data_IF_480433482371
#
_entry.id   IF_480433482371
#
_cell.length_a   1.000
_cell.length_b   1.000
_cell.length_c   1.000
_cell.angle_alpha   90.00
_cell.angle_beta   90.00
_cell.angle_gamma   90.00
#
_symmetry.space_group_name_H-M   'P 1'
#
loop_
_entity.id
_entity.type
_entity.pdbx_description
1 polymer ?
#
# COMPACT_ATOMS: atom_id res chain seq x y z
N UNK A 1 -15.75 11.27 16.45
CA UNK A 1 -15.13 10.42 16.51
C UNK A 1 -14.26 10.02 17.68
N UNK A 2 -14.60 8.61 18.19
CA UNK A 2 -13.62 8.32 19.10
C UNK A 2 -12.84 6.77 18.96
N UNK A 3 -11.55 7.07 19.29
CA UNK A 3 -10.68 5.90 19.25
C UNK A 3 -11.20 4.63 20.14
N UNK A 4 -10.93 3.33 19.65
CA UNK A 4 -11.38 2.41 20.74
C UNK A 4 -9.78 1.87 21.01
N UNK A 5 -9.85 1.30 22.68
CA UNK A 5 -9.08 0.95 23.46
C UNK A 5 -7.74 0.12 22.32
N UNK A 6 -8.53 -0.58 21.61
CA UNK A 6 -8.24 -1.61 20.17
C UNK A 6 -7.29 -0.62 19.34
N UNK A 7 -7.78 0.48 18.99
CA UNK A 7 -7.35 1.39 17.98
C UNK A 7 -6.19 1.76 18.09
N UNK A 8 -6.33 2.45 19.98
CA UNK A 8 -4.77 3.07 20.74
C UNK A 8 -3.56 1.82 20.89
N UNK A 9 -4.18 0.70 21.24
CA UNK A 9 -3.12 -0.14 21.24
C UNK A 9 -2.36 -1.03 20.36
N UNK A 10 -2.94 -1.20 19.27
CA UNK A 10 -2.50 -1.16 17.54
C UNK A 10 -1.53 -0.29 17.26
N UNK A 11 -2.35 1.03 17.55
CA UNK A 11 -0.97 2.33 17.02
C UNK A 11 0.52 2.14 17.66
N UNK A 12 0.19 2.30 19.33
CA UNK A 12 1.53 2.02 20.06
C UNK A 12 1.96 0.91 19.63
N UNK A 13 1.91 -0.27 19.46
CA UNK A 13 2.11 -1.26 18.97
C UNK A 13 3.28 -1.09 17.59
N UNK A 14 2.49 -0.23 16.77
CA UNK A 14 3.36 -0.23 15.55
C UNK A 14 4.52 0.56 15.51
N UNK A 15 4.33 1.65 16.28
CA UNK A 15 5.15 2.68 16.52
C UNK A 15 6.26 2.57 17.35
N UNK A 16 6.41 1.50 18.03
CA UNK A 16 7.41 0.74 19.08
C UNK A 16 8.01 -0.40 18.16
N UNK A 17 7.00 -0.78 16.84
CA UNK A 17 7.96 -1.74 16.03
C UNK A 17 8.59 -1.18 14.98
N UNK A 18 8.51 0.54 14.54
CA UNK A 18 8.84 0.91 14.13
C UNK A 18 10.40 2.19 14.48
N UNK A 19 10.42 2.61 16.27
CA UNK A 19 11.09 2.87 16.40
C UNK A 19 12.43 2.35 16.74
N UNK A 20 12.28 0.82 16.62
CA UNK A 20 13.33 0.09 16.75
C UNK A 20 14.20 -0.11 18.07
N UNK A 21 14.06 0.81 18.97
CA UNK A 21 14.37 1.02 20.38
C UNK A 21 15.16 2.26 20.61
N UNK A 22 14.67 2.96 19.48
CA UNK A 22 15.57 4.27 19.75
C UNK A 22 15.05 5.59 20.34
N UNK A 23 15.18 6.25 21.26
CA UNK A 23 14.17 7.54 21.34
C UNK A 23 14.30 8.62 20.74
N UNK A 24 13.47 10.15 21.43
CA UNK A 24 13.61 11.18 20.76
C UNK A 24 13.03 11.41 19.48
N UNK A 25 13.54 12.12 18.48
CA UNK A 25 13.44 12.57 17.48
C UNK A 25 13.99 11.17 16.22
N UNK A 26 15.28 10.74 16.61
CA UNK A 26 15.16 9.48 15.77
C UNK A 26 14.28 9.07 15.82
N UNK A 27 13.61 8.24 16.67
CA UNK A 27 13.04 6.98 17.05
C UNK A 27 11.49 7.60 16.70
N UNK A 28 10.95 8.52 16.60
CA UNK A 28 10.43 9.43 16.24
C UNK A 28 9.94 9.34 14.59
N UNK A 29 11.36 9.78 13.90
CA UNK A 29 11.37 9.97 12.43
C UNK A 29 11.11 8.55 11.70
N UNK A 30 11.84 7.21 12.49
CA UNK A 30 12.24 6.21 11.50
C UNK A 30 10.80 5.36 11.86
N UNK A 31 10.00 6.21 12.94
CA UNK A 31 8.06 5.89 13.31
C UNK A 31 7.78 5.78 11.96
N UNK A 32 7.62 7.13 12.07
CA UNK A 32 6.91 7.64 10.35
C UNK A 32 7.38 7.60 9.36
N UNK A 33 8.25 6.98 9.21
CA UNK A 33 9.27 6.24 7.81
C UNK A 33 8.62 5.17 7.66
N UNK A 34 8.14 4.06 8.74
CA UNK A 34 8.19 3.05 8.27
C UNK A 34 6.52 3.07 8.43
N UNK A 35 5.98 3.51 9.32
CA UNK A 35 4.14 3.89 9.49
C UNK A 35 3.84 4.03 7.69
N UNK A 36 4.38 5.53 6.99
CA UNK A 36 4.61 5.89 5.48
C UNK A 36 4.42 4.81 5.25
N UNK A 37 5.93 4.03 5.27
CA UNK A 37 5.96 2.79 4.21
C UNK A 37 4.79 1.56 3.88
N UNK A 38 4.42 1.41 5.34
CA UNK A 38 3.18 0.11 5.31
C UNK A 38 2.17 0.65 4.49
N UNK A 39 1.55 2.14 4.86
CA UNK A 39 0.27 2.85 4.67
C UNK A 39 0.55 2.69 2.32
N UNK A 40 1.71 2.80 2.06
CA UNK A 40 1.97 3.15 0.60
C UNK A 40 2.17 1.58 0.00
N UNK A 41 2.75 0.74 0.91
CA UNK A 41 2.45 -0.77 0.81
C UNK A 41 1.06 -1.30 0.53
N UNK A 42 0.29 -0.98 1.28
CA UNK A 42 -1.28 -0.96 1.34
C UNK A 42 -2.00 -0.76 0.43
N UNK A 43 -1.81 0.49 0.37
CA UNK A 43 -2.22 1.45 -1.46
C UNK A 43 -2.18 0.76 -2.79
N UNK A 44 -0.87 0.61 -2.98
CA UNK A 44 -0.27 -0.15 -3.56
C UNK A 44 -0.78 -1.24 -4.13
N UNK A 45 -1.36 -2.24 -3.13
CA UNK A 45 -1.47 -3.83 -3.04
C UNK A 45 -3.14 -3.54 -3.67
N UNK A 46 -4.06 -2.73 -2.83
CA UNK A 46 -5.08 -2.09 -3.62
C UNK A 46 -5.66 -1.69 -4.99
N UNK A 47 -4.76 -0.80 -5.20
CA UNK A 47 -4.09 -0.04 -6.66
C UNK A 47 -4.39 -1.28 -7.41
N UNK A 48 -3.22 -1.96 -7.10
CA UNK A 48 -2.58 -3.49 -8.17
C UNK A 48 -4.26 -4.23 -8.22
N UNK A 49 -4.65 -4.53 -7.67
CA UNK A 49 -6.12 -5.18 -7.44
C UNK A 49 -6.87 -4.32 -8.02
N UNK A 50 -7.04 -3.48 -7.68
CA UNK A 50 -7.98 -2.65 -8.99
C UNK A 50 -7.82 -2.43 -10.06
N UNK A 51 -6.56 -2.61 -10.34
CA UNK A 51 -5.96 -2.53 -12.01
C UNK A 51 -6.32 -3.84 -12.77
N UNK A 52 -5.92 -5.22 -11.87
CA UNK A 52 -6.52 -6.47 -12.35
C UNK A 52 -8.13 -6.46 -12.63
N UNK A 53 -8.84 -6.08 -11.73
CA UNK A 53 -10.38 -6.13 -11.39
C UNK A 53 -11.19 -4.83 -12.90
N UNK A 54 -10.62 -4.11 -12.99
CA UNK A 54 -10.34 -2.93 -14.06
C UNK A 54 -10.48 -4.22 -15.25
N UNK A 55 -9.43 -4.60 -15.41
CA UNK A 55 -8.97 -5.40 -16.67
C UNK A 55 -10.08 -6.78 -16.99
N UNK A 56 -10.05 -7.29 -15.71
CA UNK A 56 -11.32 -8.28 -15.96
C UNK A 56 -12.50 -7.90 -16.16
N UNK A 57 -12.99 -6.50 -15.83
CA UNK A 57 -14.20 -5.95 -16.70
C UNK A 57 -14.42 -5.72 -17.88
N UNK A 58 -13.07 -5.43 -18.66
CA UNK A 58 -12.64 -5.46 -19.95
C UNK A 58 -12.31 -4.04 -20.42
N UNK A 59 -11.36 -3.00 -19.35
CA UNK A 59 -10.64 -2.11 -19.46
C UNK A 59 -9.52 -2.30 -20.35
N UNK A 60 -9.14 -1.42 -21.44
CA UNK A 60 -7.65 -1.61 -21.83
C UNK A 60 -6.85 -1.26 -21.20
N UNK A 61 -5.49 -1.82 -21.04
CA UNK A 61 -4.54 -1.33 -20.82
C UNK A 61 -3.97 -0.15 -20.91
N UNK A 62 -4.21 0.49 -22.26
CA UNK A 62 -4.00 2.46 -22.31
C UNK A 62 -5.12 3.21 -21.14
N UNK A 63 -6.31 2.89 -20.94
CA UNK A 63 -7.41 3.46 -20.20
C UNK A 63 -6.74 2.93 -18.62
N UNK A 64 -6.55 1.91 -18.11
CA UNK A 64 -6.11 1.55 -16.59
C UNK A 64 -4.59 2.57 -16.53
N UNK A 65 -3.93 2.54 -17.51
CA UNK A 65 -2.34 3.45 -17.26
C UNK A 65 -2.77 4.50 -17.36
N UNK A 66 -3.72 5.14 -17.51
CA UNK A 66 -4.15 6.72 -17.99
C UNK A 66 -4.86 7.15 -16.33
N UNK A 67 -5.77 6.31 -16.01
CA UNK A 67 -6.32 6.41 -14.82
C UNK A 67 -5.37 5.88 -13.46
N UNK A 68 -4.40 5.43 -13.40
CA UNK A 68 -3.19 5.03 -12.50
C UNK A 68 -2.14 5.46 -12.54
N UNK A 69 -2.05 6.76 -13.42
CA UNK A 69 -1.19 7.35 -13.74
C UNK A 69 0.46 6.46 -13.88
N UNK A 70 0.26 5.34 -14.19
CA UNK A 70 1.52 4.68 -14.65
C UNK A 70 1.60 4.09 -16.00
N UNK A 71 3.11 3.96 -16.00
CA UNK A 71 3.57 3.19 -17.76
C UNK A 71 2.45 1.66 -17.74
N UNK A 72 2.38 2.05 -19.30
CA UNK A 72 1.87 0.82 -20.03
C UNK A 72 2.50 -0.74 -19.40
N UNK A 73 3.76 -0.42 -19.57
CA UNK A 73 4.72 -1.93 -18.71
C UNK A 73 3.95 -2.48 -17.30
N UNK A 74 4.19 -1.55 -16.69
CA UNK A 74 3.77 -1.48 -15.22
C UNK A 74 2.64 -2.37 -15.08
N UNK A 75 1.18 -1.64 -15.93
CA UNK A 75 0.36 -2.02 -15.82
C UNK A 75 0.30 -3.28 -16.61
N UNK A 76 0.95 -4.10 -17.60
CA UNK A 76 0.93 -5.23 -18.06
C UNK A 76 1.17 -6.17 -17.00
N UNK A 77 2.66 -5.87 -16.37
CA UNK A 77 3.07 -6.96 -15.83
C UNK A 77 2.19 -7.19 -14.40
N UNK A 78 1.43 -5.94 -14.06
CA UNK A 78 0.62 -6.24 -12.53
C UNK A 78 -0.61 -7.00 -13.19
N UNK A 79 -1.46 -7.04 -14.30
CA UNK A 79 -2.35 -7.52 -15.07
C UNK A 79 -1.62 -9.19 -15.06
N UNK A 80 -0.60 -9.46 -15.78
CA UNK A 80 -0.09 -10.96 -15.52
C UNK A 80 0.54 -11.71 -14.55
N UNK A 81 0.55 -10.79 -13.58
CA UNK A 81 1.00 -11.50 -12.25
C UNK A 81 -0.30 -12.13 -11.26
N UNK A 82 -1.10 -11.81 -12.03
CA UNK A 82 -2.22 -12.68 -12.01
C UNK A 82 -2.93 -13.65 -12.49
N UNK A 83 -2.45 -13.51 -13.83
CA UNK A 83 -3.18 -14.93 -14.52
C UNK A 83 -1.97 -16.18 -14.38
N UNK A 84 -0.55 -15.96 -13.50
CA UNK A 84 0.19 -16.96 -13.48
C UNK A 84 -0.10 -17.47 -11.99
N UNK A 85 -1.55 -17.28 -11.35
CA UNK A 85 -1.47 -17.97 -9.90
C UNK A 85 -3.11 -18.22 -10.01
N UNK A 86 -3.79 -18.45 -11.12
CA UNK A 86 -5.11 -18.51 -11.23
C UNK A 86 -4.80 -20.12 -12.28
#
# INVERSE_FOLDING_TARGET
>A
MSYSDADVAAANAALDKYRSGLDYEIGAALAVVGLSAERAHREIAIRDDMIRTAHRVGASLRQIAEAAGLGRKTVTAIVEADSLRA
#
